data_IF_959513043717
#
_entry.id   IF_959513043717
#
_cell.length_a   1.000
_cell.length_b   1.000
_cell.length_c   1.000
_cell.angle_alpha   90.00
_cell.angle_beta   90.00
_cell.angle_gamma   90.00
#
_symmetry.space_group_name_H-M   'P 1'
#
loop_
_entity.id
_entity.type
_entity.pdbx_description
1 polymer ?
#
# COMPACT_ATOMS: atom_id res chain seq x y z
N UNK A 1 26.80 -7.24 5.86
CA UNK A 1 25.64 -7.66 5.69
C UNK A 1 24.87 -6.11 5.04
N UNK A 2 24.95 -5.77 3.80
CA UNK A 2 24.09 -4.68 4.00
C UNK A 2 23.08 -4.52 3.28
N UNK A 3 22.17 -3.07 3.73
CA UNK A 3 20.29 -3.33 3.13
C UNK A 3 21.34 -3.19 1.74
N UNK A 4 19.82 -4.19 0.88
CA UNK A 4 19.89 -4.21 -0.62
C UNK A 4 18.78 -2.91 -1.06
N UNK A 5 19.12 -1.72 -1.05
CA UNK A 5 18.20 -0.26 -1.50
C UNK A 5 17.45 -0.81 -2.71
N UNK A 6 18.11 -1.13 -3.72
CA UNK A 6 17.17 -1.68 -5.16
C UNK A 6 15.88 -2.40 -4.96
N UNK A 7 16.18 -3.70 -3.87
CA UNK A 7 15.41 -4.86 -3.64
C UNK A 7 14.20 -4.21 -2.48
N UNK A 8 14.56 -3.26 -1.86
CA UNK A 8 13.75 -2.18 -1.00
C UNK A 8 12.83 -1.21 -1.72
N UNK A 9 13.08 -0.74 -3.49
CA UNK A 9 12.38 -0.19 -3.66
C UNK A 9 11.55 -0.61 -4.78
N UNK A 10 12.23 -2.15 -4.98
CA UNK A 10 11.00 -2.82 -5.91
C UNK A 10 10.25 -3.37 -5.14
N UNK A 11 10.17 -3.87 -3.92
CA UNK A 11 9.30 -4.24 -3.13
C UNK A 11 8.46 -2.69 -2.75
N UNK A 12 8.57 -1.72 -2.67
CA UNK A 12 7.82 -0.18 -2.59
C UNK A 12 7.36 -0.48 -3.72
N UNK A 13 7.55 -0.47 -4.81
CA UNK A 13 6.39 -0.45 -6.13
C UNK A 13 5.52 -1.25 -6.11
N UNK A 14 6.35 -2.87 -5.81
CA UNK A 14 5.18 -3.44 -5.89
C UNK A 14 3.95 -3.41 -4.68
N UNK A 15 4.51 -3.14 -3.67
CA UNK A 15 3.07 -2.29 -2.64
C UNK A 15 2.39 -1.35 -3.11
N UNK A 16 2.85 -0.14 -3.76
CA UNK A 16 2.22 0.62 -4.56
C UNK A 16 0.86 0.48 -5.74
N UNK A 17 1.82 -0.38 -6.93
CA UNK A 17 0.39 -1.32 -7.43
C UNK A 17 -0.17 -2.20 -7.11
N UNK A 18 -0.05 -2.63 -5.91
CA UNK A 18 -1.36 -3.52 -5.04
C UNK A 18 -2.10 -2.21 -4.48
N UNK A 19 -1.85 -1.35 -4.36
CA UNK A 19 -2.65 -0.16 -3.84
C UNK A 19 -3.38 0.35 -4.45
N UNK A 20 -2.90 0.63 -5.71
CA UNK A 20 -3.69 0.74 -6.97
C UNK A 20 -4.50 -0.06 -7.61
N UNK A 21 -4.12 -1.11 -7.48
CA UNK A 21 -5.11 -2.59 -8.14
C UNK A 21 -6.54 -2.76 -6.85
N UNK A 22 -6.33 -2.51 -5.54
CA UNK A 22 -7.30 -2.48 -4.60
C UNK A 22 -7.71 -1.48 -5.04
N UNK A 23 -7.75 0.28 -5.32
CA UNK A 23 -8.48 1.11 -5.54
C UNK A 23 -9.58 0.86 -6.50
N UNK A 24 -8.44 0.37 -7.12
CA UNK A 24 -9.74 -0.36 -8.85
C UNK A 24 -10.73 -1.27 -8.31
N UNK A 25 -10.37 -2.37 -7.26
CA UNK A 25 -10.91 -3.54 -7.25
C UNK A 25 -12.11 -2.71 -6.19
N UNK A 26 -11.87 -1.60 -5.47
CA UNK A 26 -13.09 -0.74 -4.84
C UNK A 26 -13.88 -0.35 -5.87
N UNK A 27 -13.74 0.36 -6.72
CA UNK A 27 -14.46 0.79 -7.72
C UNK A 27 -15.33 -0.02 -8.65
N UNK A 28 -14.78 -0.91 -8.79
CA UNK A 28 -15.77 -2.26 -9.28
C UNK A 28 -16.86 -2.49 -8.34
N UNK A 29 -16.42 -3.10 -7.12
CA UNK A 29 -17.37 -3.28 -6.44
C UNK A 29 -18.37 -2.43 -6.06
N UNK A 30 -18.39 -1.77 -5.85
CA UNK A 30 -18.99 0.19 -5.53
C UNK A 30 -20.55 -0.26 -6.88
N UNK A 31 -19.16 -0.13 -7.85
CA UNK A 31 -20.77 -0.14 -9.09
C UNK A 31 -21.49 -1.64 -9.22
N UNK A 32 -20.60 -2.10 -8.85
CA UNK A 32 -21.74 -3.81 -8.44
C UNK A 32 -22.34 -3.53 -7.30
N UNK A 33 -22.99 -2.30 -6.79
CA UNK A 33 -24.30 -1.70 -5.92
C UNK A 33 -25.31 -2.95 -5.17
N UNK A 34 -25.77 -2.68 -3.63
CA UNK A 34 -27.00 -3.77 -3.57
C UNK A 34 -28.10 -3.25 -4.21
N UNK A 35 -28.21 -2.36 -4.69
CA UNK A 35 -29.78 -1.56 -5.44
C UNK A 35 -30.03 -2.64 -6.25
N UNK A 36 -28.95 -3.00 -7.27
CA UNK A 36 -29.24 -3.79 -8.29
C UNK A 36 -29.64 -5.14 -7.83
N UNK A 37 -30.26 -5.58 -6.31
CA UNK A 37 -30.43 -6.58 -6.25
C UNK A 37 -32.49 -6.71 -6.02
N UNK A 38 -32.97 -5.25 -5.98
CA UNK A 38 -34.23 -4.79 -5.75
C UNK A 38 -35.15 -5.72 -6.27
N UNK A 39 -35.03 -5.55 -7.82
CA UNK A 39 -36.31 -6.00 -8.73
C UNK A 39 -36.13 -7.49 -8.09
N UNK A 40 -34.93 -8.37 -8.20
CA UNK A 40 -34.82 -9.65 -7.87
C UNK A 40 -35.49 -9.94 -6.80
N UNK A 41 -35.07 -9.41 -5.60
CA UNK A 41 -35.32 -9.94 -4.58
C UNK A 41 -36.91 -9.56 -3.85
N UNK A 42 -37.49 -8.48 -4.35
CA UNK A 42 -38.40 -7.92 -4.27
C UNK A 42 -38.53 -7.49 -2.97
N UNK A 43 -40.31 -7.32 -2.58
CA UNK A 43 -40.55 -6.86 -1.01
C UNK A 43 -40.29 -7.81 -0.15
N UNK A 44 -40.59 -8.94 -0.41
CA UNK A 44 -39.85 -10.19 0.83
C UNK A 44 -38.55 -10.25 0.84
N UNK A 45 -37.42 -9.98 0.14
CA UNK A 45 -36.04 -10.00 0.30
C UNK A 45 -35.81 -8.45 0.68
N UNK A 46 -36.22 -7.48 1.34
CA UNK A 46 -36.26 -6.05 1.61
C UNK A 46 -34.89 -6.36 2.79
N UNK A 47 -34.77 -7.26 3.85
CA UNK A 47 -34.50 -7.16 5.05
C UNK A 47 -32.85 -7.77 4.82
N UNK A 48 -32.88 -8.79 3.57
CA UNK A 48 -31.38 -9.08 3.23
C UNK A 48 -31.00 -8.09 2.57
N UNK A 49 -31.52 -7.37 1.20
CA UNK A 49 -30.43 -6.44 0.67
C UNK A 49 -30.26 -5.14 1.74
N UNK A 50 -31.19 -5.02 2.61
CA UNK A 50 -30.55 -3.85 3.56
C UNK A 50 -28.98 -4.51 4.69
N UNK A 51 -29.01 -5.61 4.73
CA UNK A 51 -27.94 -6.54 4.77
C UNK A 51 -26.75 -6.42 4.41
N UNK A 52 -27.07 -7.06 3.44
CA UNK A 52 -26.18 -7.23 2.16
C UNK A 52 -25.46 -5.57 2.05
N UNK A 53 -26.70 -4.60 1.92
CA UNK A 53 -26.06 -3.11 1.55
C UNK A 53 -25.02 -2.65 2.62
N UNK A 54 -25.32 -3.19 4.01
CA UNK A 54 -24.43 -2.61 4.96
C UNK A 54 -23.29 -3.34 4.84
N UNK A 55 -23.31 -4.94 4.98
CA UNK A 55 -21.89 -6.02 4.60
C UNK A 55 -21.02 -5.03 3.74
N UNK A 56 -21.63 -4.43 2.64
CA UNK A 56 -20.90 -3.78 1.54
C UNK A 56 -20.52 -2.78 1.07
N UNK A 57 -21.18 -2.18 2.10
CA UNK A 57 -20.38 -0.61 2.50
C UNK A 57 -19.26 -1.29 3.81
N UNK A 58 -19.34 -1.82 4.37
CA UNK A 58 -18.64 -2.57 5.57
C UNK A 58 -16.87 -2.99 4.98
N UNK A 59 -17.27 -3.58 3.17
CA UNK A 59 -16.34 -4.20 2.68
C UNK A 59 -16.14 -3.60 1.89
N UNK A 60 -16.20 -2.13 1.28
CA UNK A 60 -15.87 -1.05 0.67
C UNK A 60 -14.62 -0.29 1.52
N UNK A 61 -14.85 -0.03 2.97
CA UNK A 61 -14.38 0.27 3.40
C UNK A 61 -13.01 -0.33 4.16
N UNK A 62 -13.36 -1.50 4.29
CA UNK A 62 -12.65 -2.61 4.39
C UNK A 62 -10.91 -2.83 3.30
N UNK A 63 -11.50 -2.64 2.11
CA UNK A 63 -10.70 -2.09 0.38
C UNK A 63 -10.25 -0.67 0.89
N UNK A 64 -10.89 0.30 0.95
CA UNK A 64 -10.14 1.29 0.86
C UNK A 64 -9.03 1.55 2.07
N UNK A 65 -9.38 0.88 3.38
CA UNK A 65 -8.04 0.49 4.28
C UNK A 65 -6.65 -0.19 3.92
N UNK A 66 -6.86 -1.11 3.04
CA UNK A 66 -5.77 -1.92 3.01
C UNK A 66 -5.57 -1.34 1.84
N UNK A 67 -6.39 -0.57 0.93
CA UNK A 67 -5.34 -0.02 0.07
C UNK A 67 -4.40 1.44 0.56
N UNK A 68 -4.52 1.75 1.70
CA UNK A 68 -3.68 2.75 2.38
C UNK A 68 -3.20 2.41 3.10
N UNK A 69 -3.37 1.09 3.25
CA UNK A 69 -2.17 0.00 4.15
C UNK A 69 -1.10 -0.28 3.02
N UNK A 70 -0.96 -0.58 2.17
CA UNK A 70 -0.35 -0.92 0.82
C UNK A 70 0.59 0.41 0.28
N UNK A 71 -0.42 1.64 0.42
CA UNK A 71 0.44 3.08 0.03
C UNK A 71 1.19 3.20 1.36
N UNK A 72 0.85 3.42 2.68
CA UNK A 72 2.01 3.57 3.92
C UNK A 72 2.89 2.54 3.90
N UNK A 73 2.94 1.44 3.15
CA UNK A 73 4.05 0.34 3.33
C UNK A 73 4.88 0.84 1.96
N UNK A 74 4.32 1.23 0.83
CA UNK A 74 5.52 1.67 -0.46
C UNK A 74 6.32 3.06 0.04
N UNK A 75 5.46 4.38 1.15
CA UNK A 75 6.31 5.54 1.02
C UNK A 75 7.00 4.91 2.37
N UNK A 76 6.74 4.06 2.90
CA UNK A 76 7.96 3.68 4.33
C UNK A 76 8.59 2.99 3.76
N UNK A 77 8.88 2.08 2.89
CA UNK A 77 10.41 1.61 2.50
C UNK A 77 10.80 2.31 1.16
N UNK A 78 10.56 3.09 0.77
CA UNK A 78 11.16 4.60 -0.15
C UNK A 78 11.80 5.14 0.52
N UNK A 79 11.37 5.13 1.86
CA UNK A 79 12.11 6.57 2.84
C UNK A 79 12.98 5.78 3.46
N UNK A 80 12.83 4.48 3.76
CA UNK A 80 14.08 3.51 4.40
C UNK A 80 15.17 3.06 3.25
N UNK A 81 14.73 3.16 1.97
CA UNK A 81 16.07 3.12 1.50
C UNK A 81 16.48 4.12 0.62
N UNK A 82 15.97 4.83 0.45
CA UNK A 82 17.00 6.65 1.05
C UNK A 82 17.85 7.02 1.97
N UNK A 83 16.98 6.36 3.22
CA UNK A 83 17.93 6.46 4.69
C UNK A 83 19.42 5.50 4.46
N UNK A 84 19.10 4.46 4.06
CA UNK A 84 20.53 2.88 4.21
C UNK A 84 20.85 4.18 3.33
N UNK A 85 20.31 4.49 2.31
CA UNK A 85 21.85 4.91 0.87
C UNK A 85 22.71 6.23 1.31
N UNK A 86 21.68 6.95 2.57
CA UNK A 86 22.46 8.51 2.72
C UNK A 86 23.42 8.00 3.74
N UNK A 87 22.88 6.76 4.50
CA UNK A 87 23.86 5.96 5.71
C UNK A 87 25.10 5.62 4.99
N UNK A 88 24.98 5.08 3.85
CA UNK A 88 26.34 4.71 3.25
C UNK A 88 27.10 5.02 2.56
N UNK A 89 26.38 6.47 2.18
CA UNK A 89 27.32 7.20 1.56
C UNK A 89 28.48 8.21 2.73
N UNK A 90 27.30 8.62 3.55
CA UNK A 90 28.21 9.40 4.79
C UNK A 90 28.99 8.69 4.99
N UNK A 91 28.97 7.26 5.86
CA UNK A 91 29.62 6.44 6.21
C UNK A 91 31.33 6.15 5.15
N UNK A 92 31.02 5.62 4.20
CA UNK A 92 32.17 5.84 2.93
C UNK A 92 32.93 6.92 3.23
N UNK A 93 32.00 8.14 3.07
CA UNK A 93 32.90 9.76 3.07
C UNK A 93 33.83 9.64 4.55
N UNK A 94 33.08 9.44 5.36
CA UNK A 94 33.78 9.39 6.76
C UNK A 94 35.06 8.41 6.98
N UNK A 95 35.50 7.29 6.34
CA UNK A 95 36.33 6.56 6.00
C UNK A 95 37.37 7.00 5.06
N UNK A 96 37.02 7.19 4.40
CA UNK A 96 38.07 8.41 3.68
C UNK A 96 38.73 9.17 3.80
N UNK A 97 37.68 9.71 4.41
CA UNK A 97 38.10 11.29 5.40
C UNK A 97 39.75 10.76 6.32
N UNK A 98 39.28 9.67 7.02
CA UNK A 98 39.88 8.97 8.38
C UNK A 98 41.48 8.44 7.84
N UNK A 99 41.33 8.18 6.31
CA UNK A 99 42.01 7.07 5.69
C UNK A 99 43.18 8.32 5.31
N UNK A 100 42.64 9.37 4.55
CA UNK A 100 43.84 9.95 4.42
C UNK A 100 44.16 10.74 5.55
N UNK A 101 43.73 10.94 6.77
CA UNK A 101 44.67 11.22 7.80
C UNK A 101 45.72 10.60 8.39
N UNK A 102 45.75 9.05 7.74
CA UNK A 102 46.55 8.68 8.54
C UNK A 102 47.95 8.26 7.29
N UNK A 103 47.55 9.10 6.65
CA UNK A 103 48.71 9.32 5.38
C UNK A 103 49.18 10.50 5.58
N UNK A 104 48.98 11.31 6.25
CA UNK A 104 49.82 12.81 6.44
C UNK A 104 50.64 13.14 8.23
#
# INVERSE_FOLDING_TARGET
MRADTASIAEFAATAATMSVEMQAAGLGAAAAGPLLLGPVFGVIGGDFVAAFATAHAAHLASIEKLSGVLGGISATALANAAAYEGTEVATTAALAAGAVGLEA
#
